data_IF_542269346064
#
_entry.id   IF_542269346064
#
_cell.length_a   1.000
_cell.length_b   1.000
_cell.length_c   1.000
_cell.angle_alpha   90.00
_cell.angle_beta   90.00
_cell.angle_gamma   90.00
#
_symmetry.space_group_name_H-M   'P 1'
#
loop_
_entity.id
_entity.type
_entity.pdbx_description
1 polymer ?
#
# COMPACT_ATOMS: atom_id res chain seq x y z
N UNK A 1 1.36 -7.76 7.83
CA UNK A 1 1.88 -6.48 8.31
C UNK A 1 0.83 -6.87 9.23
N UNK A 2 0.97 -7.22 10.95
CA UNK A 2 -0.73 -6.84 11.91
C UNK A 2 -0.36 -4.71 12.46
N UNK A 3 -0.77 -4.24 11.84
CA UNK A 3 -0.73 -3.55 13.34
C UNK A 3 -2.75 -2.59 13.92
N UNK A 4 -2.20 -2.00 14.82
CA UNK A 4 -3.38 -1.32 15.55
C UNK A 4 -4.08 0.28 15.18
N UNK A 5 -4.65 0.43 15.38
CA UNK A 5 -5.22 1.95 15.07
C UNK A 5 -5.64 2.59 16.52
N UNK A 6 -4.59 3.56 17.42
CA UNK A 6 -4.86 3.95 18.20
C UNK A 6 -6.02 5.17 18.17
N UNK A 7 -6.82 5.04 19.61
CA UNK A 7 -7.35 6.43 20.31
C UNK A 7 -7.02 7.73 19.81
N UNK A 8 -6.28 8.19 18.83
CA UNK A 8 -5.87 9.62 18.63
C UNK A 8 -6.68 10.46 17.52
N UNK A 9 -6.83 11.78 17.57
CA UNK A 9 -7.51 12.78 16.94
C UNK A 9 -6.01 13.03 16.03
N UNK A 10 -6.11 12.27 15.24
CA UNK A 10 -4.65 12.04 13.91
C UNK A 10 -5.79 12.41 12.61
N UNK A 11 -5.86 13.51 11.59
CA UNK A 11 -6.65 13.31 10.72
C UNK A 11 -5.37 12.93 10.06
N UNK A 12 -5.74 11.88 8.90
CA UNK A 12 -4.81 11.74 7.85
C UNK A 12 -4.82 13.19 6.83
N UNK A 13 -4.08 14.14 7.49
CA UNK A 13 -4.64 15.48 6.32
C UNK A 13 -4.53 15.53 4.96
N UNK A 14 -3.83 14.47 4.30
CA UNK A 14 -3.52 14.12 3.14
C UNK A 14 -2.05 14.76 2.74
N UNK A 15 -1.23 15.24 3.79
CA UNK A 15 0.34 15.18 3.47
C UNK A 15 0.86 13.50 4.42
N UNK A 16 0.24 13.27 5.32
CA UNK A 16 1.25 12.48 5.94
C UNK A 16 0.67 11.22 6.62
N UNK A 17 -0.18 10.14 5.23
CA UNK A 17 -0.80 9.11 5.35
C UNK A 17 0.10 7.68 6.12
N UNK A 18 -0.44 6.99 6.59
CA UNK A 18 -0.02 5.66 6.69
C UNK A 18 0.68 4.78 5.27
N UNK A 19 1.76 4.57 4.68
CA UNK A 19 1.92 3.82 3.07
C UNK A 19 2.74 3.33 3.04
N UNK A 20 2.56 2.28 2.88
CA UNK A 20 3.70 1.07 1.82
C UNK A 20 3.93 1.64 0.77
N UNK A 21 4.97 1.88 0.04
CA UNK A 21 5.30 1.96 -1.33
C UNK A 21 6.31 1.13 -1.57
N UNK A 22 6.18 0.89 -3.08
CA UNK A 22 6.49 -0.33 -4.07
C UNK A 22 7.28 0.32 -4.53
N UNK A 23 8.40 0.14 -4.75
CA UNK A 23 9.54 1.26 -5.45
C UNK A 23 10.16 0.45 -7.08
N UNK A 24 10.69 1.18 -8.43
CA UNK A 24 11.09 0.21 -8.81
C UNK A 24 12.65 -0.02 -8.10
N UNK A 25 13.61 -0.69 -8.98
CA UNK A 25 14.69 -0.55 -9.31
C UNK A 25 15.10 0.73 -9.67
N UNK A 26 16.34 1.24 -10.14
CA UNK A 26 16.48 2.45 -11.01
C UNK A 26 17.13 2.42 -12.52
N UNK A 27 16.68 2.79 -13.00
CA UNK A 27 16.94 3.05 -14.38
C UNK A 27 17.26 3.94 -15.36
N UNK A 28 18.40 4.11 -15.89
CA UNK A 28 18.50 5.23 -16.51
C UNK A 28 18.09 6.20 -15.75
N UNK A 29 18.98 6.52 -14.67
CA UNK A 29 18.11 7.71 -13.71
C UNK A 29 17.04 7.76 -13.39
N UNK A 30 15.98 6.78 -13.37
CA UNK A 30 14.06 7.31 -13.24
C UNK A 30 13.59 5.94 -12.44
N UNK A 31 13.36 6.07 -11.27
CA UNK A 31 12.30 5.34 -10.44
C UNK A 31 10.97 5.43 -10.95
N UNK A 32 10.22 4.51 -10.95
CA UNK A 32 8.75 4.69 -10.33
C UNK A 32 8.60 3.90 -8.68
N UNK A 33 7.01 4.52 -8.93
CA UNK A 33 6.69 3.91 -7.51
C UNK A 33 4.99 3.52 -7.55
N UNK A 34 4.96 2.50 -6.89
CA UNK A 34 3.12 2.57 -6.69
C UNK A 34 3.02 2.76 -5.23
N UNK A 35 1.93 2.59 -4.65
CA UNK A 35 1.52 2.60 -3.14
C UNK A 35 0.08 2.25 -2.58
N UNK A 36 0.34 1.92 -1.19
CA UNK A 36 -0.75 1.45 -0.25
C UNK A 36 -1.38 2.04 0.61
N UNK A 37 -1.92 2.80 0.84
CA UNK A 37 -2.25 3.34 1.96
C UNK A 37 -2.69 3.67 2.58
N UNK A 38 -2.97 4.04 3.94
CA UNK A 38 -4.35 3.63 4.76
C UNK A 38 -4.57 5.20 5.44
N UNK A 39 -6.10 5.50 5.00
CA UNK A 39 -6.43 6.74 5.54
C UNK A 39 -7.73 6.12 6.80
N UNK A 40 -7.25 6.93 7.85
CA UNK A 40 -7.97 6.66 9.20
C UNK A 40 -9.03 7.44 9.43
N UNK A 41 -9.31 8.09 8.67
CA UNK A 41 -10.36 9.02 8.83
C UNK A 41 -11.84 8.11 8.21
N UNK A 42 -11.65 7.57 7.09
CA UNK A 42 -12.66 6.92 6.46
C UNK A 42 -12.13 5.10 6.85
N UNK A 43 -11.24 4.83 7.63
CA UNK A 43 -10.79 3.59 7.64
C UNK A 43 -11.15 2.88 6.43
N UNK A 44 -10.28 3.24 5.43
CA UNK A 44 -10.16 3.02 4.10
C UNK A 44 -8.75 2.68 3.37
N UNK A 45 -8.64 1.54 2.95
CA UNK A 45 -7.13 1.55 1.87
C UNK A 45 -7.59 1.95 0.82
N UNK A 46 -6.56 2.45 0.29
CA UNK A 46 -6.16 3.45 -1.23
C UNK A 46 -4.93 2.53 -1.65
N UNK A 47 -5.32 1.67 -3.03
CA UNK A 47 -4.27 1.95 -4.04
C UNK A 47 -4.07 2.93 -4.70
N UNK A 48 -2.87 3.21 -4.85
CA UNK A 48 -2.19 4.15 -5.76
C UNK A 48 -1.24 4.07 -7.01
N UNK A 49 -2.04 3.16 -8.12
CA UNK A 49 -0.87 2.71 -8.97
C UNK A 49 -0.48 3.32 -10.52
N UNK A 50 -0.81 4.98 -9.93
CA UNK A 50 -0.32 5.83 -11.09
C UNK A 50 0.93 5.85 -11.43
N UNK A 51 1.65 5.39 -12.62
CA UNK A 51 3.20 6.04 -13.34
C UNK A 51 3.33 6.59 -14.44
N UNK A 52 4.21 7.06 -14.82
CA UNK A 52 4.02 7.23 -16.02
C UNK A 52 4.16 6.51 -17.25
N UNK A 53 3.83 5.59 -17.15
CA UNK A 53 3.63 4.78 -18.40
C UNK A 53 3.31 5.00 -19.28
N UNK A 54 3.11 4.77 -20.82
CA UNK A 54 2.41 5.22 -21.78
C UNK A 54 0.79 4.81 -22.30
N UNK A 55 0.73 3.47 -21.70
CA UNK A 55 -0.52 2.53 -21.88
C UNK A 55 -1.25 3.30 -20.37
N UNK A 56 -0.70 3.59 -19.31
CA UNK A 56 -1.46 4.12 -18.31
C UNK A 56 -1.75 5.57 -18.96
N UNK A 57 -0.83 6.62 -19.33
CA UNK A 57 -1.08 7.63 -19.70
C UNK A 57 -2.40 7.88 -20.79
N UNK A 58 -2.66 6.94 -21.59
CA UNK A 58 -3.28 7.14 -22.79
C UNK A 58 -4.55 5.76 -22.98
N UNK A 59 -4.94 5.44 -21.53
CA UNK A 59 -6.02 4.46 -21.74
C UNK A 59 -6.54 5.00 -20.48
N UNK A 60 -8.15 5.70 -20.87
CA UNK A 60 -9.08 5.84 -19.56
C UNK A 60 -9.55 5.22 -18.97
N UNK A 61 -10.08 3.98 -19.23
CA UNK A 61 -10.70 3.17 -18.58
C UNK A 61 -9.61 2.35 -17.35
N UNK A 62 -8.51 2.60 -17.49
CA UNK A 62 -7.17 2.61 -16.77
C UNK A 62 -7.21 3.29 -15.24
N UNK A 63 -8.14 2.91 -14.67
CA UNK A 63 -8.54 3.66 -12.97
C UNK A 63 -6.58 3.37 -12.62
N UNK A 64 -6.47 4.58 -11.65
CA UNK A 64 -5.34 4.34 -10.89
C UNK A 64 -5.28 4.54 -9.52
N UNK A 65 -6.71 5.05 -8.97
CA UNK A 65 -6.91 5.38 -7.52
C UNK A 65 -7.99 4.37 -7.40
N UNK A 66 -7.90 3.62 -6.33
CA UNK A 66 -8.87 2.36 -5.72
C UNK A 66 -8.89 2.39 -4.15
N UNK A 67 -10.17 3.02 -4.01
CA UNK A 67 -10.32 2.89 -2.23
C UNK A 67 -10.85 1.55 -1.83
N UNK A 68 -10.99 1.37 -0.92
CA UNK A 68 -11.67 0.26 0.24
C UNK A 68 -11.65 0.44 1.45
N UNK A 69 -12.98 0.62 1.67
CA UNK A 69 -13.69 0.79 2.95
C UNK A 69 -13.29 -0.94 4.34
N UNK A 70 -12.62 -0.78 5.06
CA UNK A 70 -12.80 -1.75 5.81
C UNK A 70 -12.35 -2.15 7.31
N UNK A 71 -13.72 -2.92 8.10
CA UNK A 71 -13.82 -2.74 9.20
C UNK A 71 -12.66 -3.51 10.30
N UNK A 72 -12.34 -2.57 11.30
CA UNK A 72 -11.64 -3.26 12.00
C UNK A 72 -11.86 -4.64 12.56
N UNK A 73 -10.98 -5.37 12.11
CA UNK A 73 -10.71 -7.07 12.51
C UNK A 73 -11.43 -7.63 13.92
N UNK A 74 -11.32 -6.40 14.53
CA UNK A 74 -11.52 -6.62 16.30
C UNK A 74 -11.21 -5.30 16.58
N UNK A 75 -11.56 -5.16 17.99
CA UNK A 75 -11.61 -3.72 18.82
C UNK A 75 -11.59 -3.94 19.80
N UNK A 76 -10.70 -2.62 21.30
CA UNK A 76 -11.02 -2.87 22.33
C UNK A 76 -11.10 -1.44 22.89
N UNK A 77 -11.50 -1.52 24.08
CA UNK A 77 -11.95 0.78 24.25
C UNK A 77 -10.93 1.15 23.69
N UNK A 78 -9.48 1.12 23.68
CA UNK A 78 -8.38 1.56 23.10
C UNK A 78 -7.73 1.67 21.79
N UNK A 79 -7.94 0.31 20.92
CA UNK A 79 -7.35 0.13 20.12
C UNK A 79 -8.46 -0.23 19.00
N UNK A 80 -8.42 0.01 17.58
CA UNK A 80 -8.91 -0.87 16.59
C UNK A 80 -7.51 -1.54 15.91
N UNK A 81 -7.91 -3.18 15.51
CA UNK A 81 -6.93 -4.00 14.90
C UNK A 81 -7.10 -4.25 13.60
N UNK A 82 -5.73 -4.14 12.94
CA UNK A 82 -5.84 -4.37 11.10
C UNK A 82 -4.94 -5.45 10.30
N UNK A 83 -5.32 -6.02 9.46
CA UNK A 83 -4.15 -6.76 8.59
C UNK A 83 -4.06 -6.50 7.92
N UNK A 84 -2.67 -6.28 6.85
CA UNK A 84 -2.39 -6.64 5.70
C UNK A 84 -1.26 -7.29 4.98
N UNK A 85 -1.81 -8.07 4.07
CA UNK A 85 -0.63 -8.91 3.19
C UNK A 85 -0.85 -8.81 1.70
N UNK A 86 0.28 -8.47 1.29
CA UNK A 86 0.57 -8.33 0.10
C UNK A 86 1.49 -8.87 -0.36
N UNK A 87 1.42 -9.30 -1.93
CA UNK A 87 1.83 -10.18 -2.77
C UNK A 87 2.41 -8.80 -4.07
N UNK A 88 3.46 -8.99 -4.42
CA UNK A 88 4.17 -8.23 -6.02
C UNK A 88 4.61 -8.71 -7.01
N UNK A 89 3.79 -9.17 -8.22
CA UNK A 89 4.88 -9.76 -8.95
C UNK A 89 5.18 -9.06 -10.46
N UNK A 90 6.11 -8.29 -10.50
CA UNK A 90 6.46 -7.43 -11.63
C UNK A 90 5.59 -6.42 -11.84
N UNK A 91 4.24 -6.67 -12.74
CA UNK A 91 3.24 -5.95 -13.10
C UNK A 91 1.78 -6.38 -12.56
N UNK A 92 1.81 -6.98 -10.99
CA UNK A 92 0.38 -7.63 -10.55
C UNK A 92 0.97 -7.30 -8.95
N UNK A 93 -0.39 -6.29 -8.48
CA UNK A 93 -0.23 -6.05 -6.99
C UNK A 93 -1.53 -7.00 -6.31
N UNK A 94 -1.32 -7.80 -5.15
CA UNK A 94 -2.52 -8.59 -5.07
C UNK A 94 -2.74 -7.91 -3.36
N UNK A 95 -3.39 -7.01 -2.46
CA UNK A 95 -3.55 -6.82 -1.37
C UNK A 95 -4.61 -7.72 -0.49
N UNK A 96 -4.41 -8.37 0.57
CA UNK A 96 -5.29 -9.05 1.02
C UNK A 96 -5.45 -8.14 2.52
N UNK A 97 -6.77 -7.64 3.09
CA UNK A 97 -7.19 -6.62 3.93
C UNK A 97 -7.69 -7.98 5.07
N UNK A 98 -8.01 -7.76 6.34
CA UNK A 98 -8.04 -8.87 7.60
C UNK A 98 -8.06 -10.14 7.23
N UNK A 99 -6.81 -10.71 7.01
CA UNK A 99 -6.81 -12.20 6.76
C UNK A 99 -7.65 -12.44 5.18
N UNK A 100 -7.32 -11.69 4.83
CA UNK A 100 -8.50 -11.70 3.12
C UNK A 100 -9.74 -11.93 3.15
N UNK A 101 -10.32 -11.21 4.08
CA UNK A 101 -11.91 -10.69 4.34
C UNK A 101 -12.22 -9.68 2.91
N UNK A 102 -11.43 -9.01 2.67
CA UNK A 102 -11.61 -8.30 1.32
C UNK A 102 -9.73 -8.60 0.83
N UNK A 103 -10.07 -8.70 -0.57
CA UNK A 103 -9.12 -8.58 -1.56
C UNK A 103 -9.16 -7.74 -2.54
N UNK A 104 -7.75 -6.92 -2.74
CA UNK A 104 -7.81 -5.99 -4.32
C UNK A 104 -6.74 -6.86 -5.11
N UNK A 105 -6.98 -7.19 -6.16
CA UNK A 105 -6.24 -7.45 -7.33
C UNK A 105 -6.20 -5.97 -8.40
N UNK A 106 -4.85 -5.52 -8.52
CA UNK A 106 -4.43 -4.76 -9.22
C UNK A 106 -2.91 -4.63 -10.39
N UNK A 107 -3.45 -4.77 -11.32
CA UNK A 107 -2.19 -4.81 -12.19
C UNK A 107 -1.58 -3.07 -12.08
N UNK A 108 -0.36 -3.00 -12.52
CA UNK A 108 0.37 -1.64 -13.01
C UNK A 108 1.47 -2.08 -13.81
N UNK A 109 2.11 -0.90 -14.30
CA UNK A 109 3.21 -0.86 -15.38
C UNK A 109 4.24 0.03 -15.04
N UNK A 110 4.98 -0.14 -14.94
CA UNK A 110 6.57 0.39 -14.54
C UNK A 110 6.82 0.46 -16.13
N UNK A 111 7.66 1.46 -16.02
CA UNK A 111 8.47 2.22 -17.02
C UNK A 111 9.45 1.23 -17.68
N UNK A 112 9.92 0.82 -19.11
CA UNK A 112 10.88 0.21 -19.66
C UNK A 112 12.14 -0.59 -18.66
N UNK A 113 12.02 -2.02 -18.61
CA UNK A 113 13.06 -2.24 -17.58
C UNK A 113 13.19 -1.80 -16.33
N UNK A 114 12.07 -1.53 -15.52
CA UNK A 114 12.04 -0.87 -14.18
C UNK A 114 11.05 -2.02 -13.52
N UNK A 115 11.56 -3.06 -12.47
CA UNK A 115 10.51 -4.16 -11.46
C UNK A 115 10.64 -3.26 -10.32
N UNK A 116 10.13 -4.09 -9.45
CA UNK A 116 9.82 -3.68 -8.16
C UNK A 116 11.04 -4.34 -7.59
N UNK A 117 11.87 -3.13 -6.58
CA UNK A 117 13.10 -3.76 -6.26
C UNK A 117 12.88 -3.54 -4.85
N UNK A 118 12.07 -2.74 -4.32
CA UNK A 118 12.06 -2.23 -2.46
C UNK A 118 10.89 -2.01 -1.87
N UNK A 119 10.82 -1.96 -0.76
CA UNK A 119 9.71 -1.82 0.12
C UNK A 119 9.75 -0.53 1.03
N UNK A 120 8.91 0.65 1.36
CA UNK A 120 9.15 1.61 2.40
C UNK A 120 8.15 1.15 3.09
N UNK A 121 8.02 1.68 4.15
CA UNK A 121 6.88 2.32 4.85
C UNK A 121 7.11 3.18 5.95
N UNK A 122 5.74 4.58 5.38
CA UNK A 122 6.28 5.74 5.73
C UNK A 122 4.64 5.47 6.85
N UNK A 123 5.22 7.10 7.91
CA UNK A 123 4.16 7.84 8.60
C UNK A 123 4.38 8.95 8.53
N UNK A 124 3.78 9.82 8.69
CA UNK A 124 4.13 11.67 8.70
C UNK A 124 3.74 12.02 10.08
N UNK A 125 3.30 10.70 10.69
CA UNK A 125 3.38 11.67 12.60
C UNK A 125 4.16 10.83 13.33
N UNK A 126 4.68 11.94 14.07
CA UNK A 126 5.80 11.56 15.44
C UNK A 126 4.94 11.43 16.52
N UNK A 127 3.64 11.65 16.48
CA UNK A 127 2.57 11.01 17.42
C UNK A 127 1.75 9.38 16.58
N UNK A 128 2.02 8.79 16.68
CA UNK A 128 1.54 7.47 16.01
C UNK A 128 -0.34 7.52 15.93
N UNK A 129 -0.92 8.07 15.16
CA UNK A 129 -2.40 7.10 15.26
C UNK A 129 -2.18 5.26 14.58
N UNK A 130 -0.96 4.95 14.57
CA UNK A 130 -0.89 4.04 13.57
C UNK A 130 0.71 3.47 14.39
N UNK A 131 0.15 1.94 15.31
CA UNK A 131 1.31 1.14 15.94
C UNK A 131 1.69 -0.26 15.11
N UNK A 132 2.81 -0.24 13.82
CA UNK A 132 2.61 -1.48 13.72
C UNK A 132 3.30 -2.41 14.48
N UNK A 133 2.95 -3.86 14.84
CA UNK A 133 3.16 -5.24 15.56
C UNK A 133 3.83 -5.79 14.95
N UNK A 134 3.64 -5.98 14.18
CA UNK A 134 4.20 -7.04 13.23
C UNK A 134 4.34 -6.92 11.71
N UNK A 135 5.99 -6.81 10.80
CA UNK A 135 6.27 -6.74 9.81
C UNK A 135 7.45 -7.50 9.15
N UNK A 136 6.72 -8.39 8.33
CA UNK A 136 7.44 -8.94 7.42
C UNK A 136 7.37 -8.57 6.10
N UNK A 137 9.22 -8.86 5.24
CA UNK A 137 9.15 -8.27 4.07
C UNK A 137 10.53 -9.34 3.44
N UNK A 138 9.56 -9.89 2.66
CA UNK A 138 10.58 -10.99 1.74
C UNK A 138 10.83 -10.79 0.15
N UNK A 139 11.66 -10.63 -0.36
CA UNK A 139 11.69 -10.81 -2.26
C UNK A 139 11.94 -12.37 -2.35
N UNK A 140 11.02 -12.82 -3.14
CA UNK A 140 11.22 -14.45 -3.53
C UNK A 140 11.71 -14.30 -5.13
N UNK A 141 12.70 -14.78 -5.38
CA UNK A 141 13.07 -15.17 -6.83
C UNK A 141 12.71 -17.01 -7.02
N UNK A 142 12.97 -17.07 -8.10
CA UNK A 142 12.64 -18.50 -8.86
C UNK A 142 13.94 -19.61 -8.70
N UNK A 143 13.66 -20.70 -8.05
CA UNK A 143 14.67 -21.42 -7.63
C UNK A 143 15.27 -21.72 -9.30
N UNK A 144 16.59 -21.85 -9.84
CA UNK A 144 17.50 -22.14 -10.43
C UNK A 144 17.05 -23.61 -10.86
#
# INVERSE_FOLDING_TARGET
>A
MTFVQTKGTGWSDGLHPFTINIESNMVNGKKDNISVTFDNSGTTWMVDRTTQSNFQRNSHEFTERLGQFVNPRGQTNEVSYFTIYGFVDRDILEVYLNDGEITMTNTFFFGDGRVPADISVHSGFDESFVTIKDLTVKAYGLKD
#
